data_IF_946550098781
#
_entry.id   IF_946550098781
#
_cell.length_a   1.000
_cell.length_b   1.000
_cell.length_c   1.000
_cell.angle_alpha   90.00
_cell.angle_beta   90.00
_cell.angle_gamma   90.00
#
_symmetry.space_group_name_H-M   'P 1'
#
loop_
_entity.id
_entity.type
_entity.pdbx_description
1 polymer ?
#
# COMPACT_ATOMS: atom_id res chain seq x y z
N UNK A 1 -7.76 -9.63 2.79
CA UNK A 1 -7.66 -9.35 4.43
C UNK A 1 -5.96 -9.50 5.01
N UNK A 2 -5.85 -8.92 5.55
CA UNK A 2 -4.27 -8.35 5.84
C UNK A 2 -3.67 -9.65 6.65
N UNK A 3 -4.37 -9.84 7.97
CA UNK A 3 -3.49 -10.89 9.12
C UNK A 3 -4.83 -12.14 8.87
N UNK A 4 -4.91 -12.45 7.36
CA UNK A 4 -6.01 -13.60 7.36
C UNK A 4 -5.86 -14.60 7.95
N UNK A 5 -4.28 -15.45 8.12
CA UNK A 5 -3.72 -16.53 8.48
C UNK A 5 -3.21 -16.44 10.01
N UNK A 6 -3.77 -15.48 10.54
CA UNK A 6 -3.25 -15.03 12.27
C UNK A 6 -4.51 -14.86 12.90
N UNK A 7 -5.75 -15.69 13.48
CA UNK A 7 -7.08 -14.83 13.99
C UNK A 7 -6.66 -14.18 15.09
N UNK A 8 -5.74 -14.88 16.26
CA UNK A 8 -5.53 -14.40 17.49
C UNK A 8 -4.58 -12.67 17.02
N UNK A 9 -3.89 -12.61 16.41
CA UNK A 9 -3.29 -11.27 16.03
C UNK A 9 -4.35 -10.24 15.63
N UNK A 10 -4.89 -10.42 14.82
CA UNK A 10 -6.23 -9.87 14.33
C UNK A 10 -7.18 -9.15 15.25
N UNK A 11 -7.22 -10.24 16.25
CA UNK A 11 -8.31 -9.58 17.33
C UNK A 11 -7.78 -8.93 18.39
N UNK A 12 -6.67 -9.13 18.64
CA UNK A 12 -5.68 -8.48 19.42
C UNK A 12 -5.75 -7.47 19.09
N UNK A 13 -5.14 -7.14 17.34
CA UNK A 13 -5.48 -5.54 16.51
C UNK A 13 -6.31 -4.45 16.91
N UNK A 14 -7.84 -5.60 16.66
CA UNK A 14 -9.13 -4.91 16.93
C UNK A 14 -9.15 -4.51 18.11
N UNK A 15 -8.99 -5.20 19.14
CA UNK A 15 -8.70 -4.55 20.42
C UNK A 15 -7.96 -3.46 20.95
N UNK A 16 -6.57 -3.43 20.46
CA UNK A 16 -6.14 -2.24 20.10
C UNK A 16 -6.40 -1.15 20.08
N UNK A 17 -7.28 -1.04 18.40
CA UNK A 17 -8.08 0.26 18.05
C UNK A 17 -9.41 0.65 18.84
N UNK A 18 -9.92 -0.41 19.66
CA UNK A 18 -11.08 -0.21 20.59
C UNK A 18 -10.81 0.18 21.56
N UNK A 19 -9.22 -0.13 22.10
CA UNK A 19 -9.04 0.46 23.18
C UNK A 19 -9.02 -0.96 25.16
N UNK A 20 -9.53 -2.13 24.12
CA UNK A 20 -10.47 -2.83 25.06
C UNK A 20 -9.76 -4.11 25.09
N UNK A 21 -8.07 -4.22 25.38
CA UNK A 21 -7.26 -5.09 25.24
C UNK A 21 -7.30 -6.16 26.31
N UNK A 22 -7.30 -7.33 26.27
CA UNK A 22 -7.49 -8.61 27.49
C UNK A 22 -5.94 -8.61 27.63
N UNK A 23 -5.75 -9.42 28.95
CA UNK A 23 -4.76 -9.93 29.35
C UNK A 23 -3.78 -10.38 27.84
N UNK A 24 -4.63 -11.68 27.54
CA UNK A 24 -3.88 -12.66 26.40
C UNK A 24 -2.91 -11.40 25.16
N UNK A 25 -4.30 -10.14 24.74
CA UNK A 25 -3.38 -9.89 23.54
C UNK A 25 -2.50 -8.67 24.36
N UNK A 26 -2.51 -8.21 25.50
CA UNK A 26 -1.56 -7.24 25.93
C UNK A 26 -0.18 -8.41 25.98
N UNK A 27 0.01 -10.09 26.48
CA UNK A 27 1.14 -10.85 26.57
C UNK A 27 1.46 -10.93 25.23
N UNK A 28 0.62 -11.51 24.57
CA UNK A 28 0.62 -11.53 22.76
C UNK A 28 1.85 -10.04 22.22
N UNK A 29 1.70 -9.06 22.72
CA UNK A 29 2.05 -7.98 22.10
C UNK A 29 3.45 -7.63 23.29
N UNK A 30 3.29 -7.89 23.96
CA UNK A 30 4.64 -8.20 24.84
C UNK A 30 5.90 -9.16 24.52
N UNK A 31 4.90 -10.31 24.39
CA UNK A 31 6.04 -11.63 23.89
C UNK A 31 6.98 -11.04 22.13
N UNK A 32 6.32 -10.08 21.89
CA UNK A 32 7.17 -9.20 20.59
C UNK A 32 8.28 -8.22 20.20
N UNK A 33 8.24 -7.63 21.70
CA UNK A 33 9.17 -6.74 22.51
C UNK A 33 10.31 -7.61 22.17
N UNK A 34 11.37 -6.95 21.41
CA UNK A 34 12.83 -6.70 21.28
C UNK A 34 14.11 -6.65 22.07
N UNK A 35 15.11 -6.70 21.82
CA UNK A 35 16.59 -5.64 22.20
C UNK A 35 17.16 -5.58 21.28
N UNK A 36 17.41 -4.25 20.91
CA UNK A 36 18.10 -3.52 20.14
C UNK A 36 19.56 -4.10 19.56
N UNK A 37 19.95 -5.70 20.35
CA UNK A 37 21.13 -5.77 19.39
C UNK A 37 20.76 -7.00 18.76
N UNK A 38 19.54 -7.32 18.55
CA UNK A 38 19.10 -8.41 17.68
C UNK A 38 18.56 -7.37 16.30
N UNK A 39 19.05 -6.42 16.10
CA UNK A 39 18.67 -5.75 14.94
C UNK A 39 19.08 -6.39 13.79
N UNK A 40 20.26 -7.07 13.29
CA UNK A 40 20.97 -8.02 12.33
C UNK A 40 19.84 -8.95 12.00
N UNK A 41 19.16 -9.74 12.56
CA UNK A 41 18.03 -10.51 11.99
C UNK A 41 17.25 -9.96 11.53
N UNK A 42 16.52 -8.64 11.08
CA UNK A 42 15.74 -7.43 11.00
C UNK A 42 15.96 -6.94 10.21
N UNK A 43 17.23 -7.29 9.22
CA UNK A 43 17.29 -5.95 8.29
C UNK A 43 16.89 -5.85 7.03
N UNK A 44 15.99 -7.12 6.92
CA UNK A 44 14.91 -7.18 6.02
C UNK A 44 13.34 -6.59 6.72
N UNK A 45 13.45 -6.63 7.98
CA UNK A 45 12.18 -5.57 8.42
C UNK A 45 11.95 -3.83 8.14
N UNK A 46 10.65 -3.49 7.54
CA UNK A 46 10.42 -2.40 7.41
C UNK A 46 10.38 -1.50 8.91
N UNK A 47 10.79 -0.48 8.99
CA UNK A 47 10.76 -0.22 10.75
C UNK A 47 10.42 1.56 9.91
N UNK A 48 9.11 1.16 11.46
CA UNK A 48 8.07 2.19 11.58
C UNK A 48 9.01 2.86 12.81
N UNK A 49 8.84 4.63 12.40
CA UNK A 49 9.22 5.72 13.32
C UNK A 49 7.60 6.38 13.69
N UNK A 50 7.42 6.96 15.05
CA UNK A 50 6.94 8.59 15.32
C UNK A 50 7.33 9.40 14.20
N UNK A 51 8.23 10.02 14.19
CA UNK A 51 8.84 11.55 13.73
C UNK A 51 9.90 11.06 12.24
N UNK A 52 9.83 12.41 11.23
CA UNK A 52 10.60 12.02 10.50
C UNK A 52 11.86 12.83 10.50
N UNK A 53 12.43 13.19 11.44
CA UNK A 53 13.96 12.94 12.31
C UNK A 53 14.65 11.63 12.41
N UNK A 54 13.92 10.65 13.44
CA UNK A 54 14.37 9.78 13.21
C UNK A 54 14.13 8.61 12.28
N UNK A 55 13.30 8.67 11.30
CA UNK A 55 13.43 7.78 9.91
C UNK A 55 14.41 8.16 9.29
N UNK A 56 14.86 9.65 8.84
CA UNK A 56 16.24 9.90 8.34
C UNK A 56 16.86 9.98 9.25
N UNK A 57 17.03 9.95 10.17
CA UNK A 57 18.81 9.31 10.90
C UNK A 57 18.47 7.81 10.65
N UNK A 58 17.65 7.06 10.67
CA UNK A 58 17.80 5.25 10.33
C UNK A 58 18.02 4.92 8.89
N UNK A 59 17.65 5.79 8.16
CA UNK A 59 17.77 5.74 6.80
C UNK A 59 19.19 6.09 6.47
N UNK A 60 19.93 7.34 6.83
CA UNK A 60 21.16 8.12 6.52
C UNK A 60 21.90 7.02 7.40
N UNK A 61 22.34 6.48 8.36
CA UNK A 61 22.21 5.73 9.30
C UNK A 61 22.56 3.79 8.38
N UNK A 62 21.84 3.52 7.81
CA UNK A 62 21.77 2.34 7.00
C UNK A 62 22.14 2.37 5.65
N UNK A 63 22.13 3.70 5.13
CA UNK A 63 22.99 3.75 3.89
C UNK A 63 24.39 4.20 4.04
N UNK A 64 24.58 4.59 4.73
CA UNK A 64 25.96 4.69 5.02
C UNK A 64 26.98 3.41 5.82
N UNK A 65 26.14 2.19 6.32
CA UNK A 65 26.41 0.93 6.46
C UNK A 65 26.47 0.13 5.64
N UNK A 66 25.45 0.45 4.54
CA UNK A 66 25.97 -0.19 3.20
C UNK A 66 27.25 0.26 1.95
N UNK A 67 28.08 -1.13 2.41
CA UNK A 67 29.28 -1.64 1.40
C UNK A 67 29.09 -1.64 -0.08
N UNK A 68 28.02 -1.24 -0.89
CA UNK A 68 27.81 -1.36 -2.46
C UNK A 68 27.60 -0.40 -3.01
N UNK A 69 27.80 -0.04 -4.62
CA UNK A 69 27.52 0.86 -5.15
C UNK A 69 26.94 1.80 -4.96
N UNK A 70 27.53 3.04 -4.73
CA UNK A 70 26.69 4.63 -4.29
C UNK A 70 26.59 5.62 -5.25
N UNK A 71 25.89 6.55 -5.04
CA UNK A 71 26.21 7.78 -5.70
C UNK A 71 25.10 8.75 -5.49
N UNK A 72 25.52 10.37 -5.17
CA UNK A 72 24.92 11.31 -4.78
C UNK A 72 24.11 11.80 -6.35
N UNK A 73 22.50 11.96 -6.09
CA UNK A 73 21.76 12.31 -7.00
C UNK A 73 21.57 13.53 -6.17
N UNK A 74 22.10 14.76 -6.98
CA UNK A 74 21.79 16.33 -6.71
C UNK A 74 20.69 16.59 -7.93
N UNK A 75 19.93 17.81 -7.24
CA UNK A 75 18.64 18.27 -8.21
C UNK A 75 19.64 19.04 -9.17
N UNK A 76 18.68 19.30 -10.10
CA UNK A 76 18.83 20.15 -11.29
C UNK A 76 17.94 21.00 -11.18
N UNK A 77 18.09 22.40 -10.52
CA UNK A 77 17.32 23.62 -10.09
C UNK A 77 17.79 24.17 -11.57
N UNK A 78 16.89 24.84 -12.59
CA UNK A 78 16.56 25.83 -13.18
C UNK A 78 15.43 27.24 -13.46
N UNK A 79 15.99 28.38 -13.60
CA UNK A 79 14.80 29.29 -13.65
C UNK A 79 14.71 29.89 -14.86
N UNK A 80 13.35 29.99 -15.28
CA UNK A 80 12.67 30.31 -16.62
C UNK A 80 12.61 31.95 -16.15
N UNK A 81 12.59 32.74 -17.13
CA UNK A 81 11.91 33.80 -17.04
C UNK A 81 12.81 35.35 -16.98
N UNK A 82 12.53 36.79 -17.15
CA UNK A 82 13.24 37.74 -17.54
C UNK A 82 13.54 38.56 -16.82
N UNK A 83 14.80 39.15 -16.31
CA UNK A 83 14.90 39.97 -14.93
C UNK A 83 16.38 40.07 -14.17
N UNK A 84 16.70 40.48 -13.83
CA UNK A 84 18.47 40.83 -13.19
C UNK A 84 18.61 39.76 -12.77
N UNK A 85 19.88 39.51 -12.65
CA UNK A 85 20.61 37.98 -12.76
C UNK A 85 20.88 38.02 -11.18
N UNK A 86 20.75 39.00 -10.69
CA UNK A 86 20.84 38.86 -8.74
C UNK A 86 19.41 38.37 -8.25
N UNK A 87 18.29 38.70 -8.87
CA UNK A 87 17.30 38.22 -8.52
C UNK A 87 17.16 36.95 -8.90
N UNK A 88 17.64 36.36 -9.91
CA UNK A 88 17.59 35.12 -10.56
C UNK A 88 18.86 33.83 -9.39
N UNK A 89 19.34 34.48 -9.03
CA UNK A 89 20.52 33.90 -7.67
C UNK A 89 19.44 33.74 -6.45
N UNK A 90 19.30 34.85 -5.98
CA UNK A 90 18.59 34.75 -4.90
C UNK A 90 17.19 33.94 -4.68
N UNK A 91 16.76 33.74 -6.14
CA UNK A 91 15.38 32.61 -6.30
C UNK A 91 15.97 31.36 -6.32
N UNK A 92 16.91 30.87 -6.79
CA UNK A 92 17.68 29.81 -7.19
C UNK A 92 18.59 29.22 -6.00
N UNK A 93 18.84 29.96 -4.96
CA UNK A 93 19.11 29.85 -3.35
C UNK A 93 18.03 29.66 -2.33
N UNK A 94 17.05 30.26 -2.79
CA UNK A 94 16.16 29.90 -1.77
C UNK A 94 15.38 28.48 -1.84
N UNK A 95 15.04 28.11 -3.13
CA UNK A 95 14.53 26.43 -3.63
C UNK A 95 15.37 25.60 -2.64
N UNK A 96 16.68 25.94 -2.80
CA UNK A 96 17.64 24.68 -2.38
C UNK A 96 17.20 24.45 -0.61
N UNK A 97 16.56 25.59 -0.23
CA UNK A 97 16.27 25.67 1.33
C UNK A 97 14.75 25.11 1.86
N UNK A 98 14.13 24.53 0.65
CA UNK A 98 12.69 24.55 0.68
C UNK A 98 12.43 23.06 0.90
N UNK A 99 11.51 22.47 1.56
CA UNK A 99 11.15 20.48 2.12
C UNK A 99 10.61 20.13 1.08
N UNK A 100 10.90 19.05 0.97
CA UNK A 100 10.50 18.15 -0.41
C UNK A 100 9.25 18.03 -0.64
N UNK A 101 8.10 18.12 0.60
CA UNK A 101 6.96 18.43 0.40
C UNK A 101 6.46 19.98 -0.42
N UNK A 102 7.48 20.87 -0.55
CA UNK A 102 7.34 22.39 -0.88
C UNK A 102 8.02 22.73 -2.54
N UNK A 103 8.37 21.06 -2.60
CA UNK A 103 9.00 21.12 -4.17
C UNK A 103 8.16 19.72 -4.97
N UNK A 104 7.13 19.85 -4.09
CA UNK A 104 6.09 18.66 -5.01
C UNK A 104 7.02 17.33 -5.05
N UNK A 105 7.09 16.79 -4.37
CA UNK A 105 8.09 15.36 -3.95
C UNK A 105 9.33 14.86 -4.60
N UNK A 106 9.64 16.12 -4.89
CA UNK A 106 11.68 16.02 -5.68
C UNK A 106 12.38 16.65 -4.37
N UNK A 107 13.11 15.91 -3.68
CA UNK A 107 13.92 16.07 -2.77
C UNK A 107 15.30 16.77 -3.96
N UNK A 108 16.36 17.92 -2.57
CA UNK A 108 17.53 18.28 -3.44
C UNK A 108 18.63 17.66 -3.22
N UNK A 109 18.70 16.24 -2.81
CA UNK A 109 19.78 16.04 -2.64
C UNK A 109 19.01 14.09 -1.99
N UNK A 110 19.86 13.59 -3.12
CA UNK A 110 19.32 12.07 -2.09
C UNK A 110 20.69 11.26 -2.70
N UNK A 111 20.95 10.64 -1.87
CA UNK A 111 21.73 9.56 -1.23
C UNK A 111 21.56 8.11 -2.04
N UNK A 112 22.06 7.29 -2.86
CA UNK A 112 21.53 6.25 -3.42
C UNK A 112 23.09 5.49 -3.27
N UNK A 113 22.43 3.96 -2.74
CA UNK A 113 22.64 2.94 -2.24
C UNK A 113 22.56 1.68 -3.24
N UNK A 114 23.12 1.22 -3.94
CA UNK A 114 22.78 -0.21 -4.36
C UNK A 114 21.89 -1.28 -3.50
N UNK A 115 21.02 -1.90 -3.46
CA UNK A 115 20.40 -2.45 -2.39
C UNK A 115 19.63 -1.75 -1.26
N UNK A 116 19.37 -0.41 -0.62
CA UNK A 116 18.73 -0.04 -0.13
C UNK A 116 17.41 0.23 -0.50
N UNK A 117 16.49 0.34 0.01
CA UNK A 117 15.01 0.61 -0.54
C UNK A 117 14.52 1.90 -0.89
N UNK A 118 13.62 2.30 -1.44
CA UNK A 118 13.22 3.62 -2.07
C UNK A 118 11.94 3.87 -2.26
N UNK A 119 11.10 4.69 -1.71
CA UNK A 119 9.93 5.02 -1.70
C UNK A 119 9.50 5.88 -2.76
N UNK A 120 8.48 5.95 -3.87
CA UNK A 120 8.24 7.07 -4.80
C UNK A 120 7.56 8.13 -3.95
N UNK A 121 7.88 9.28 -4.36
CA UNK A 121 7.25 10.49 -3.69
C UNK A 121 6.41 11.02 -4.41
N UNK A 122 6.18 10.65 -5.90
CA UNK A 122 5.34 11.43 -6.67
C UNK A 122 4.15 10.62 -7.47
N UNK A 123 2.94 10.87 -8.07
CA UNK A 123 2.47 9.97 -9.41
C UNK A 123 3.10 10.46 -10.41
N UNK A 124 3.91 9.38 -11.41
CA UNK A 124 4.26 9.30 -12.81
C UNK A 124 3.28 8.54 -13.28
N UNK A 125 2.76 7.08 -13.15
CA UNK A 125 1.17 6.69 -13.90
C UNK A 125 0.87 5.50 -12.99
N UNK A 126 -0.58 6.32 -12.56
CA UNK A 126 -0.69 5.81 -11.64
C UNK A 126 -2.05 4.08 -12.26
N UNK A 127 -2.09 4.19 -13.33
CA UNK A 127 -2.42 2.88 -14.15
C UNK A 127 -1.51 2.00 -13.90
N UNK A 128 0.04 2.06 -14.64
CA UNK A 128 0.96 1.44 -14.13
C UNK A 128 1.39 1.26 -12.31
N UNK A 129 0.62 1.69 -11.29
CA UNK A 129 0.92 1.68 -10.59
C UNK A 129 2.52 1.93 -9.69
N UNK A 130 2.87 3.16 -10.24
CA UNK A 130 4.03 4.09 -10.24
C UNK A 130 3.52 5.41 -9.28
N UNK A 131 2.98 5.19 -8.38
CA UNK A 131 2.21 5.97 -7.29
C UNK A 131 3.45 6.62 -6.43
N UNK A 132 2.62 7.77 -5.74
CA UNK A 132 3.52 7.90 -4.37
C UNK A 132 3.00 7.19 -3.19
N UNK A 133 4.28 6.68 -2.69
CA UNK A 133 4.29 5.37 -1.84
C UNK A 133 4.48 4.21 -2.19
N UNK A 134 4.78 3.90 -3.37
CA UNK A 134 5.14 2.51 -4.26
C UNK A 134 6.64 2.68 -3.94
N UNK A 135 7.10 1.28 -3.31
CA UNK A 135 8.39 1.26 -2.30
C UNK A 135 8.70 0.07 -3.30
N UNK A 136 10.43 0.04 -3.10
CA UNK A 136 10.97 -0.95 -3.86
C UNK A 136 12.87 -0.96 -3.63
N UNK A 137 13.33 -1.98 -4.06
CA UNK A 137 14.86 -1.97 -3.71
C UNK A 137 15.68 -1.26 -5.00
N UNK A 138 16.60 -0.43 -4.92
CA UNK A 138 17.18 -0.39 -5.92
C UNK A 138 18.11 -1.13 -6.18
N UNK A 139 18.36 -1.74 -7.38
CA UNK A 139 19.22 -2.98 -8.05
C UNK A 139 20.38 -1.94 -8.28
N UNK A 140 20.30 -1.10 -9.53
CA UNK A 140 21.73 -1.03 -10.42
C UNK A 140 21.21 0.76 -10.66
N UNK A 141 22.21 1.45 -11.17
CA UNK A 141 22.11 2.73 -11.58
C UNK A 141 23.01 3.04 -12.53
N UNK A 142 22.44 3.55 -13.54
CA UNK A 142 22.64 4.04 -14.71
C UNK A 142 23.31 5.55 -14.72
N UNK A 143 24.67 5.40 -15.40
CA UNK A 143 24.83 7.07 -15.44
C UNK A 143 25.29 7.59 -16.74
N UNK A 144 24.83 8.88 -16.54
CA UNK A 144 25.26 9.51 -17.68
C UNK A 144 26.03 10.91 -17.77
N UNK A 145 26.72 11.46 -18.45
CA UNK A 145 27.25 12.85 -18.81
C UNK A 145 26.78 14.06 -19.06
N UNK A 146 26.84 15.34 -18.09
CA UNK A 146 26.23 16.66 -18.28
C UNK A 146 27.11 16.88 -19.30
N UNK A 147 25.97 17.51 -20.23
CA UNK A 147 26.96 18.36 -21.86
C UNK A 147 27.77 19.56 -20.82
N UNK A 148 27.47 19.96 -19.73
CA UNK A 148 28.07 21.50 -19.69
C UNK A 148 29.77 20.83 -19.28
N UNK A 149 29.45 20.44 -18.18
CA UNK A 149 30.71 20.03 -16.91
C UNK A 149 31.25 18.85 -17.39
N UNK A 150 30.87 17.36 -18.34
CA UNK A 150 31.71 16.31 -18.75
C UNK A 150 31.26 15.66 -17.23
N UNK A 151 30.65 15.95 -16.18
CA UNK A 151 30.74 14.91 -14.97
C UNK A 151 29.15 13.97 -15.20
N UNK A 152 29.78 12.95 -14.78
CA UNK A 152 29.44 11.66 -14.54
C UNK A 152 27.93 12.00 -13.25
N UNK A 153 27.32 11.55 -13.88
CA UNK A 153 25.74 11.76 -12.67
C UNK A 153 24.47 10.37 -13.39
N UNK A 154 24.29 10.05 -11.80
CA UNK A 154 23.47 9.21 -11.94
C UNK A 154 21.60 9.32 -13.15
N UNK A 155 21.33 8.47 -14.06
CA UNK A 155 20.58 9.35 -15.40
C UNK A 155 19.37 8.36 -15.21
N UNK A 156 19.26 7.08 -14.54
CA UNK A 156 18.61 5.76 -14.05
C UNK A 156 18.38 5.21 -13.52
N UNK A 157 17.88 4.73 -12.80
CA UNK A 157 17.76 3.77 -11.43
C UNK A 157 16.61 2.60 -12.03
N UNK A 158 17.33 1.68 -11.18
CA UNK A 158 16.82 0.24 -11.91
C UNK A 158 16.32 0.03 -10.28
N UNK A 159 15.01 -0.25 -10.23
CA UNK A 159 14.64 -0.66 -8.86
C UNK A 159 13.24 -2.00 -9.05
N UNK A 160 13.32 -2.65 -8.33
CA UNK A 160 13.08 -4.18 -7.80
C UNK A 160 11.52 -3.16 -7.10
N UNK A 161 10.22 -3.40 -7.49
CA UNK A 161 9.33 -2.81 -7.09
C UNK A 161 8.58 -3.96 -6.05
N UNK A 162 7.99 -3.72 -4.96
CA UNK A 162 7.74 -4.85 -3.94
C UNK A 162 6.58 -5.44 -4.52
N UNK A 163 5.63 -4.83 -4.92
CA UNK A 163 4.33 -5.15 -5.97
C UNK A 163 4.58 -5.72 -7.41
N UNK A 164 4.91 -6.95 -7.74
CA UNK A 164 5.68 -7.39 -9.08
C UNK A 164 4.77 -6.83 -10.40
N UNK A 165 3.63 -5.96 -10.52
CA UNK A 165 2.57 -4.95 -11.63
C UNK A 165 2.95 -3.80 -11.36
N UNK A 166 3.45 -3.51 -10.23
CA UNK A 166 4.53 -1.91 -10.49
C UNK A 166 5.38 -1.83 -11.75
N UNK A 167 4.81 -1.08 -12.82
CA UNK A 167 5.98 -0.71 -13.60
C UNK A 167 5.75 -1.28 -14.60
N UNK A 168 4.99 -2.24 -15.04
CA UNK A 168 4.60 -3.11 -16.32
C UNK A 168 4.93 -2.48 -17.62
N UNK A 169 4.14 -1.38 -17.37
CA UNK A 169 4.07 -0.58 -18.62
C UNK A 169 5.61 -0.10 -18.95
N UNK A 170 6.14 0.67 -18.04
CA UNK A 170 7.39 1.27 -18.08
C UNK A 170 8.62 0.07 -18.58
N UNK A 171 8.16 -1.26 -18.13
CA UNK A 171 9.44 -2.23 -19.16
C UNK A 171 9.26 -2.39 -19.69
N UNK A 172 8.21 -2.49 -20.23
CA UNK A 172 7.91 -3.06 -21.92
C UNK A 172 8.32 -1.69 -22.69
N UNK A 173 8.74 -0.40 -22.44
CA UNK A 173 9.21 0.60 -23.28
C UNK A 173 10.47 0.66 -23.24
N UNK A 174 11.51 -0.24 -22.17
CA UNK A 174 12.74 -0.03 -21.80
C UNK A 174 12.98 -1.84 -22.54
N UNK A 175 12.36 -3.11 -22.78
CA UNK A 175 12.60 -4.20 -23.15
C UNK A 175 13.49 -4.51 -24.04
N UNK A 176 13.97 -3.30 -25.04
CA UNK A 176 15.23 -3.81 -26.15
C UNK A 176 16.56 -3.28 -25.21
N UNK A 177 16.10 -2.39 -24.41
CA UNK A 177 17.72 -1.79 -23.35
C UNK A 177 18.03 -2.97 -22.67
N UNK A 178 17.19 -3.91 -22.15
CA UNK A 178 17.10 -4.54 -21.23
C UNK A 178 17.71 -5.76 -21.32
N UNK A 179 16.87 -6.41 -22.83
CA UNK A 179 17.49 -7.59 -23.22
C UNK A 179 19.06 -7.42 -23.70
N UNK A 180 19.32 -6.38 -24.43
CA UNK A 180 20.48 -5.96 -24.99
C UNK A 180 21.50 -6.11 -23.88
N UNK A 181 21.31 -5.64 -22.44
CA UNK A 181 22.23 -5.00 -21.52
C UNK A 181 22.21 -6.53 -20.95
N UNK A 182 21.38 -7.58 -20.63
CA UNK A 182 21.09 -8.58 -20.00
C UNK A 182 20.55 -8.25 -18.56
N UNK A 183 20.02 -7.41 -18.57
CA UNK A 183 19.19 -6.40 -17.06
C UNK A 183 17.71 -7.33 -16.99
N UNK A 184 17.66 -7.58 -16.03
CA UNK A 184 16.22 -8.50 -15.19
C UNK A 184 15.25 -8.13 -15.54
N UNK A 185 14.20 -8.63 -16.33
CA UNK A 185 13.04 -8.11 -16.54
C UNK A 185 11.94 -7.84 -15.71
N UNK A 186 12.15 -8.13 -14.56
CA UNK A 186 11.40 -7.81 -12.95
C UNK A 186 11.65 -5.99 -12.77
N UNK A 187 13.04 -5.60 -13.62
CA UNK A 187 13.41 -4.13 -12.82
C UNK A 187 12.52 -3.29 -13.35
N UNK A 188 12.31 -2.26 -12.75
CA UNK A 188 11.43 -0.74 -13.17
C UNK A 188 12.60 0.21 -13.61
N UNK A 189 12.74 1.05 -14.54
CA UNK A 189 13.21 2.05 -14.99
C UNK A 189 12.81 3.35 -14.42
N UNK A 190 13.31 4.08 -13.49
CA UNK A 190 12.88 5.75 -12.96
C UNK A 190 14.21 6.23 -13.29
N UNK A 191 13.39 7.43 -13.72
CA UNK A 191 13.86 8.44 -14.38
C UNK A 191 13.79 9.69 -14.01
N UNK A 192 15.06 10.96 -14.01
CA UNK A 192 14.65 12.25 -13.15
C UNK A 192 13.23 12.73 -14.02
N UNK A 193 12.04 13.06 -12.87
CA UNK A 193 11.33 13.89 -13.43
C UNK A 193 11.15 15.48 -13.06
N UNK A 194 10.55 16.69 -13.91
CA UNK A 194 10.27 17.90 -13.73
C UNK A 194 9.36 18.04 -12.92
N UNK A 195 9.33 18.71 -11.92
CA UNK A 195 8.32 19.66 -11.62
C UNK A 195 8.53 21.39 -11.43
N UNK A 196 7.44 22.41 -11.72
CA UNK A 196 7.58 23.21 -11.56
C UNK A 196 7.32 23.66 -9.82
N UNK A 197 8.27 24.72 -9.03
CA UNK A 197 8.42 24.77 -7.98
C UNK A 197 7.50 26.48 -7.41
N UNK A 198 6.73 26.37 -7.02
CA UNK A 198 5.82 27.86 -6.59
C UNK A 198 6.88 28.90 -6.04
N UNK A 199 7.34 29.65 -6.51
CA UNK A 199 7.79 30.51 -6.31
C UNK A 199 7.50 32.28 -5.40
N UNK A 200 8.20 33.05 -5.14
CA UNK A 200 7.23 34.05 -4.90
C UNK A 200 7.49 35.08 -5.37
N UNK A 201 8.70 35.10 -5.99
CA UNK A 201 8.84 35.83 -7.54
C UNK A 201 7.79 36.09 -8.51
N UNK A 202 7.01 36.81 -9.52
CA UNK A 202 6.38 36.75 -10.18
C UNK A 202 7.29 36.57 -11.45
N UNK A 203 8.46 36.92 -11.77
CA UNK A 203 9.26 37.35 -13.23
C UNK A 203 10.02 36.12 -13.32
N UNK A 204 10.35 35.03 -12.31
CA UNK A 204 11.02 33.78 -12.14
C UNK A 204 10.23 32.63 -11.99
N UNK A 205 9.81 31.64 -12.80
CA UNK A 205 9.64 30.73 -12.56
C UNK A 205 10.83 29.19 -12.42
N UNK A 206 11.01 28.38 -11.26
CA UNK A 206 11.79 27.64 -11.34
C UNK A 206 11.10 26.21 -11.41
N UNK A 207 12.36 25.59 -12.08
CA UNK A 207 12.14 23.95 -12.80
C UNK A 207 12.91 23.24 -11.96
N UNK A 208 12.84 22.14 -10.59
CA UNK A 208 13.84 21.26 -10.52
C UNK A 208 13.02 19.91 -11.25
N UNK A 209 14.42 19.11 -11.65
CA UNK A 209 14.54 17.47 -12.24
C UNK A 209 15.40 17.17 -11.36
N UNK A 210 14.79 15.73 -10.87
CA UNK A 210 15.28 15.24 -9.65
C UNK A 210 14.42 13.35 -10.03
N UNK A 211 15.32 13.16 -9.57
CA UNK A 211 14.30 11.53 -9.28
C UNK A 211 13.17 11.35 -8.08
N UNK A 212 12.21 11.13 -8.73
CA UNK A 212 10.97 11.15 -7.79
C UNK A 212 11.16 9.85 -6.34
N UNK A 213 12.42 9.80 -6.21
CA UNK A 213 12.30 8.86 -4.98
C UNK A 213 12.88 9.46 -3.35
N UNK A 214 12.81 8.43 -2.52
CA UNK A 214 13.49 9.20 -1.63
C UNK A 214 13.66 7.69 -0.43
N UNK A 215 15.10 7.87 0.51
CA UNK A 215 15.10 6.40 1.32
C UNK A 215 13.72 6.26 2.17
N UNK A 216 13.89 4.87 2.30
CA UNK A 216 12.96 3.89 2.36
C UNK A 216 13.07 2.86 3.35
N UNK A 217 14.18 2.53 3.55
CA UNK A 217 14.70 1.49 4.95
C UNK A 217 13.77 1.98 6.09
N UNK A 218 13.36 3.26 6.91
CA UNK A 218 12.78 3.48 7.72
C UNK A 218 11.01 4.15 7.08
N UNK A 219 10.15 4.47 7.51
CA UNK A 219 9.25 5.63 7.45
C UNK A 219 8.62 5.85 8.53
N UNK A 220 7.80 6.74 8.60
CA UNK A 220 6.54 7.14 9.52
C UNK A 220 5.25 5.95 9.35
N UNK A 221 4.68 6.37 10.84
CA UNK A 221 3.57 5.96 10.85
C UNK A 221 2.36 6.04 10.12
N UNK A 222 2.49 7.62 9.84
CA UNK A 222 1.58 8.18 8.97
C UNK A 222 2.04 7.44 7.49
N UNK A 223 3.16 7.72 7.05
CA UNK A 223 3.58 7.09 5.58
C UNK A 223 3.04 5.42 5.33
N UNK A 224 3.25 4.68 6.46
CA UNK A 224 2.83 3.25 6.20
C UNK A 224 1.79 3.03 6.35
N UNK A 225 0.70 4.00 6.55
CA UNK A 225 -0.98 3.94 6.57
C UNK A 225 -0.66 3.15 4.87
N UNK A 226 -2.01 1.94 4.91
CA UNK A 226 -2.24 1.47 3.78
C UNK A 226 -1.69 0.36 3.55
N UNK A 227 -0.02 0.19 3.63
CA UNK A 227 0.74 -0.39 3.25
C UNK A 227 0.51 -1.55 4.35
N UNK A 228 1.61 -3.40 3.89
CA UNK A 228 1.47 -4.56 4.05
C UNK A 228 2.66 -4.79 4.00
N UNK A 229 3.36 -5.12 5.25
CA UNK A 229 4.94 -6.36 5.02
C UNK A 229 4.60 -7.34 5.80
N UNK A 230 5.86 -7.98 5.39
CA UNK A 230 5.84 -9.42 5.96
C UNK A 230 6.75 -9.30 7.41
N UNK A 231 7.40 -8.30 7.71
CA UNK A 231 8.56 -8.08 8.47
C UNK A 231 8.51 -6.61 9.31
N UNK A 232 8.06 -6.21 10.22
CA UNK A 232 7.62 -4.68 10.32
C UNK A 232 8.52 -4.68 11.96
N UNK A 233 9.18 -3.97 12.25
CA UNK A 233 9.86 -2.96 13.72
C UNK A 233 9.13 -1.93 13.67
N UNK A 234 8.23 -1.46 14.86
CA UNK A 234 7.60 -0.71 15.44
C UNK A 234 8.78 0.10 16.62
N UNK A 235 9.48 0.87 16.59
CA UNK A 235 9.49 1.75 17.99
C UNK A 235 8.66 2.70 18.34
N UNK A 236 8.45 1.87 19.46
CA UNK A 236 7.46 2.62 20.57
C UNK A 236 7.97 3.69 21.36
N UNK A 237 7.13 5.28 21.25
CA UNK A 237 7.56 6.54 22.07
C UNK A 237 6.36 6.61 23.25
N UNK A 238 6.90 6.60 23.84
CA UNK A 238 6.06 7.21 24.99
C UNK A 238 4.74 8.46 24.83
N UNK A 239 3.81 8.07 25.40
CA UNK A 239 2.16 9.00 24.47
C UNK A 239 2.35 9.08 23.26
N UNK A 240 2.49 7.64 22.65
CA UNK A 240 2.03 6.87 21.21
C UNK A 240 0.70 7.12 21.01
N UNK A 241 -0.78 7.54 20.51
CA UNK A 241 -2.25 7.24 20.43
C UNK A 241 -2.63 6.03 20.34
N UNK A 242 -3.52 5.47 20.23
CA UNK A 242 -4.06 4.35 20.07
C UNK A 242 -4.08 4.00 18.59
N UNK A 243 -4.42 5.08 17.74
CA UNK A 243 -4.57 5.40 16.19
C UNK A 243 -3.23 5.09 15.90
N UNK A 244 -2.13 5.70 16.45
CA UNK A 244 -0.29 5.69 16.06
C UNK A 244 -0.13 3.94 16.12
N UNK A 245 -0.55 3.57 17.24
CA UNK A 245 -0.36 1.95 17.68
C UNK A 245 -1.17 1.04 16.89
N UNK A 246 -2.47 1.44 16.73
CA UNK A 246 -3.00 0.30 15.32
C UNK A 246 -2.43 0.24 14.14
N UNK A 247 -2.37 1.82 13.98
CA UNK A 247 -1.73 1.96 12.31
C UNK A 247 -0.58 1.43 12.60
N UNK A 248 0.29 1.51 13.36
CA UNK A 248 1.99 0.77 13.23
C UNK A 248 2.07 -0.90 13.39
N UNK A 249 1.14 -1.43 14.10
CA UNK A 249 0.88 -2.68 14.84
C UNK A 249 0.77 -3.60 13.50
N UNK A 250 -0.76 -2.77 13.20
CA UNK A 250 -1.45 -3.52 12.16
C UNK A 250 -0.99 -3.41 10.46
N UNK A 251 0.20 -3.20 10.21
CA UNK A 251 1.23 -3.27 8.73
C UNK A 251 1.81 -4.65 9.16
N UNK A 252 1.83 -5.57 9.86
CA UNK A 252 2.24 -6.48 9.98
C UNK A 252 1.21 -7.44 9.78
N UNK A 253 1.54 -8.31 8.81
CA UNK A 253 0.55 -9.74 7.98
C UNK A 253 0.42 -10.78 9.07
N UNK A 254 1.54 -11.20 10.32
CA UNK A 254 1.29 -12.05 11.19
C UNK A 254 1.91 -11.15 12.51
N UNK A 255 1.80 -11.92 13.77
CA UNK A 255 2.23 -12.06 15.06
C UNK A 255 3.61 -12.29 15.23
N UNK A 256 4.01 -13.04 14.36
CA UNK A 256 5.64 -13.32 14.24
C UNK A 256 6.43 -12.82 13.21
N UNK A 257 5.48 -11.80 12.50
CA UNK A 257 6.47 -10.76 11.48
C UNK A 257 6.52 -9.21 12.06
N UNK A 258 5.66 -8.81 13.61
CA UNK A 258 5.97 -8.04 14.47
C UNK A 258 6.94 -7.77 15.23
N UNK A 259 7.45 -7.03 15.41
CA UNK A 259 8.67 -6.80 16.37
C UNK A 259 8.77 -5.29 16.81
N UNK A 260 8.71 -5.45 18.53
CA UNK A 260 8.36 -3.67 19.12
C UNK A 260 10.22 -3.65 19.76
N UNK A 261 10.09 -2.47 19.70
CA UNK A 261 11.44 -1.80 19.97
C UNK A 261 10.81 -0.83 21.07
N UNK A 262 11.13 -1.24 22.62
CA UNK A 262 10.88 -0.37 23.76
C UNK A 262 9.42 -0.92 24.45
N UNK A 263 8.60 -0.07 25.43
CA UNK A 263 7.89 -0.16 26.43
C UNK A 263 6.37 -0.31 25.37
N UNK A 264 6.05 -1.75 25.76
CA UNK A 264 4.43 -1.50 24.85
C UNK A 264 3.46 -1.04 26.53
N UNK A 265 2.75 0.18 26.09
CA UNK A 265 2.07 0.42 27.17
C UNK A 265 0.21 -0.20 26.26
N UNK A 266 -0.65 -0.38 26.81
CA UNK A 266 -2.30 -1.02 26.20
C UNK A 266 -2.73 0.89 26.26
N UNK A 267 -2.77 0.82 25.33
CA UNK A 267 -3.91 2.16 24.76
C UNK A 267 -5.26 1.56 25.90
N UNK A 268 -6.04 3.44 26.95
CA UNK A 268 -6.88 3.51 26.96
C UNK A 268 -8.26 3.20 26.11
N UNK A 269 -9.32 2.77 26.62
CA UNK A 269 -10.46 3.07 26.12
C UNK A 269 -10.73 4.23 25.23
N UNK A 270 -11.82 4.87 24.20
CA UNK A 270 -12.07 6.03 23.94
C UNK A 270 -12.68 6.51 25.13
N UNK A 271 -12.99 7.65 25.57
CA UNK A 271 -13.61 8.43 26.34
C UNK A 271 -15.15 8.68 25.92
N UNK A 272 -16.35 8.49 26.70
CA UNK A 272 -17.58 8.17 26.39
C UNK A 272 -18.14 8.97 25.76
N UNK A 273 -17.12 10.24 25.22
CA UNK A 273 -18.25 11.44 24.24
C UNK A 273 -17.02 10.88 22.86
N UNK A 274 -16.39 10.31 22.53
CA UNK A 274 -15.10 9.54 21.71
C UNK A 274 -15.97 9.98 20.60
N UNK A 275 -16.38 10.81 19.06
CA UNK A 275 -16.96 10.93 17.99
C UNK A 275 -16.77 10.15 17.07
N UNK A 276 -16.04 9.32 17.10
CA UNK A 276 -15.21 7.75 16.47
C UNK A 276 -16.12 6.50 16.89
N UNK A 277 -16.10 6.42 18.07
CA UNK A 277 -16.84 5.79 19.06
C UNK A 277 -18.18 5.48 18.66
N UNK A 278 -18.79 6.62 19.12
CA UNK A 278 -20.16 7.31 19.00
C UNK A 278 -20.57 6.84 17.60
N UNK A 279 -20.05 7.12 16.32
CA UNK A 279 -20.55 6.99 15.24
C UNK A 279 -20.40 5.25 15.07
N UNK A 280 -19.10 4.32 15.36
CA UNK A 280 -19.27 2.94 15.27
C UNK A 280 -20.47 2.34 15.66
N UNK A 281 -20.49 2.86 16.71
CA UNK A 281 -21.76 2.18 17.47
C UNK A 281 -23.22 2.64 16.85
N UNK A 282 -23.32 4.18 16.47
CA UNK A 282 -24.51 4.77 15.91
C UNK A 282 -24.70 3.74 13.78
N UNK A 283 -23.70 3.01 13.61
CA UNK A 283 -23.12 2.44 12.48
C UNK A 283 -23.62 1.19 12.55
N UNK A 284 -23.44 0.55 13.74
CA UNK A 284 -23.54 -0.73 14.15
C UNK A 284 -25.24 -0.55 14.64
N UNK A 285 -25.87 0.16 15.23
CA UNK A 285 -27.20 -0.17 16.16
C UNK A 285 -28.06 0.79 14.93
N UNK A 286 -28.38 2.08 14.55
CA UNK A 286 -29.29 2.75 13.90
C UNK A 286 -28.80 3.08 12.30
N UNK A 287 -27.86 2.70 11.80
CA UNK A 287 -27.27 2.98 10.77
C UNK A 287 -27.10 2.05 9.91
N UNK A 288 -27.99 0.84 9.99
CA UNK A 288 -27.89 -1.06 9.28
C UNK A 288 -28.94 -0.34 7.87
N UNK A 289 -27.67 -0.72 6.48
CA UNK A 289 -28.27 -0.82 5.67
C UNK A 289 -29.52 -1.56 5.43
N UNK A 290 -30.37 -1.04 5.13
CA UNK A 290 -32.02 -1.96 4.90
C UNK A 290 -31.17 -2.41 3.34
N UNK A 291 -31.41 -3.74 3.58
CA UNK A 291 -31.20 -4.40 2.31
C UNK A 291 -32.01 -3.69 1.51
N UNK A 292 -31.90 -2.94 -0.11
CA UNK A 292 -33.13 -2.66 -0.99
C UNK A 292 -33.26 -3.99 -1.57
N UNK A 293 -32.78 -5.37 -1.83
CA UNK A 293 -33.15 -6.34 -2.40
C UNK A 293 -34.52 -6.94 -2.04
N UNK A 294 -35.83 -6.71 -2.55
CA UNK A 294 -36.36 -7.54 -2.35
C UNK A 294 -36.00 -9.22 -2.98
N UNK A 295 -36.52 -10.07 -1.48
CA UNK A 295 -36.45 -11.40 -2.74
C UNK A 295 -38.08 -11.59 -3.09
N UNK A 296 -38.08 -12.02 -4.13
CA UNK A 296 -39.50 -12.69 -4.97
C UNK A 296 -40.62 -13.48 -3.64
N UNK A 297 -40.16 -13.97 -2.65
CA UNK A 297 -40.42 -15.04 -1.15
C UNK A 297 -41.21 -13.45 -0.72
N UNK A 298 -40.99 -12.28 0.07
CA UNK A 298 -40.87 -11.15 1.00
C UNK A 298 -42.04 -10.28 -0.05
N UNK A 299 -42.29 -10.53 -1.05
CA UNK A 299 -43.93 -10.15 -1.93
C UNK A 299 -45.31 -10.73 -1.26
N UNK A 300 -46.41 -9.87 -0.85
CA UNK A 300 -47.16 -10.66 -0.58
C UNK A 300 -48.07 -10.45 -1.82
N UNK A 301 -48.05 -10.23 -2.91
CA UNK A 301 -49.09 -10.63 -3.76
C UNK A 301 -48.64 -11.67 -4.54
N UNK A 302 -50.12 -12.52 -4.45
CA UNK A 302 -49.77 -14.21 -5.17
C UNK A 302 -49.13 -13.97 -6.46
N UNK A 303 -48.47 -14.33 -6.89
CA UNK A 303 -47.84 -14.44 -8.31
C UNK A 303 -47.18 -15.66 -8.41
N UNK A 304 -47.99 -16.32 -9.67
CA UNK A 304 -47.41 -17.43 -10.00
C UNK A 304 -45.81 -16.98 -11.24
N UNK A 305 -44.85 -17.44 -10.71
CA UNK A 305 -43.61 -17.45 -11.33
C UNK A 305 -43.05 -18.74 -11.39
N UNK A 306 -41.92 -18.48 -12.78
CA UNK A 306 -41.44 -19.42 -13.43
C UNK A 306 -39.92 -18.57 -13.54
N UNK A 307 -38.87 -19.62 -12.52
CA UNK A 307 -37.77 -19.07 -12.77
C UNK A 307 -36.94 -20.08 -13.75
N UNK A 308 -36.66 -19.61 -15.15
CA UNK A 308 -35.72 -19.97 -16.00
C UNK A 308 -34.45 -19.54 -16.21
N UNK A 309 -33.26 -20.63 -15.99
CA UNK A 309 -32.00 -20.58 -16.05
C UNK A 309 -31.20 -21.67 -16.70
N UNK A 310 -30.51 -20.53 -17.89
CA UNK A 310 -29.54 -21.63 -18.56
C UNK A 310 -28.43 -21.75 -18.18
N UNK A 311 -28.47 -22.90 -17.75
CA UNK A 311 -27.42 -23.36 -16.75
C UNK A 311 -26.08 -24.34 -17.80
N UNK A 312 -24.85 -24.19 -16.80
CA UNK A 312 -23.34 -24.64 -17.63
C UNK A 312 -23.04 -25.52 -16.53
N UNK A 313 -22.59 -26.65 -16.34
CA UNK A 313 -22.52 -27.90 -15.74
C UNK A 313 -22.97 -27.58 -13.99
N UNK A 314 -24.44 -27.91 -14.65
CA UNK A 314 -25.39 -28.10 -13.44
C UNK A 314 -25.16 -29.02 -12.20
N UNK A 315 -24.47 -30.01 -12.60
CA UNK A 315 -24.42 -31.30 -11.02
C UNK A 315 -23.38 -30.15 -10.81
N UNK A 316 -22.26 -29.88 -10.93
CA UNK A 316 -21.36 -29.02 -10.11
C UNK A 316 -22.00 -27.91 -9.27
N UNK A 317 -22.87 -27.29 -9.72
CA UNK A 317 -23.79 -25.74 -9.32
C UNK A 317 -24.88 -26.19 -8.72
N UNK A 318 -25.44 -27.32 -8.19
CA UNK A 318 -26.73 -27.46 -8.11
C UNK A 318 -26.82 -27.38 -6.58
N UNK A 319 -25.71 -27.55 -5.55
CA UNK A 319 -25.85 -26.94 -4.29
C UNK A 319 -26.41 -25.11 -4.33
N UNK A 320 -25.47 -24.57 -5.34
CA UNK A 320 -25.85 -22.85 -5.34
C UNK A 320 -27.19 -22.62 -5.42
N UNK A 321 -27.93 -23.71 -6.54
CA UNK A 321 -29.36 -23.78 -6.99
C UNK A 321 -29.90 -23.54 -6.01
N UNK A 322 -30.12 -25.08 -5.02
CA UNK A 322 -30.35 -25.41 -3.42
C UNK A 322 -30.42 -24.46 -2.59
N UNK A 323 -29.63 -23.43 -2.16
CA UNK A 323 -29.65 -22.56 -1.35
C UNK A 323 -29.78 -21.03 -1.47
N UNK A 324 -30.38 -21.13 -3.01
CA UNK A 324 -30.66 -19.77 -3.54
C UNK A 324 -32.14 -19.72 -3.34
N UNK A 325 -32.62 -18.19 -3.20
CA UNK A 325 -33.85 -18.19 -2.09
C UNK A 325 -34.25 -17.61 -3.47
N UNK A 326 -33.89 -17.10 -4.34
CA UNK A 326 -34.40 -17.00 -5.82
C UNK A 326 -34.80 -17.91 -6.76
N UNK A 327 -34.43 -18.80 -6.82
CA UNK A 327 -34.65 -20.16 -7.27
C UNK A 327 -36.14 -20.46 -6.33
N UNK A 328 -35.67 -20.98 -4.90
CA UNK A 328 -36.56 -21.33 -4.72
C UNK A 328 -38.04 -20.73 -4.44
N UNK A 329 -38.24 -19.68 -4.12
CA UNK A 329 -39.27 -18.92 -4.01
C UNK A 329 -40.23 -19.00 -5.42
N UNK A 330 -39.62 -19.52 -6.53
CA UNK A 330 -40.62 -19.70 -7.74
C UNK A 330 -41.49 -20.89 -7.70
N UNK A 331 -42.73 -21.30 -7.78
CA UNK A 331 -43.37 -22.47 -7.74
C UNK A 331 -43.10 -23.60 -8.72
N UNK A 332 -42.31 -22.65 -9.98
CA UNK A 332 -41.81 -23.27 -11.26
C UNK A 332 -40.19 -23.46 -11.32
N UNK A 333 -39.20 -24.04 -11.29
CA UNK A 333 -38.01 -23.95 -11.93
C UNK A 333 -37.53 -24.69 -13.23
N UNK A 334 -37.15 -24.13 -14.57
CA UNK A 334 -37.22 -24.60 -15.56
C UNK A 334 -35.10 -23.88 -15.98
N UNK A 335 -34.73 -25.61 -15.58
CA UNK A 335 -32.63 -25.53 -15.99
C UNK A 335 -32.70 -25.96 -17.28
N UNK A 336 -31.89 -25.55 -18.16
CA UNK A 336 -31.99 -25.59 -19.03
C UNK A 336 -29.96 -25.94 -19.48
N UNK A 337 -29.47 -27.44 -19.59
CA UNK A 337 -28.55 -27.62 -19.74
C UNK A 337 -28.25 -28.75 -20.53
N UNK A 338 -27.37 -28.82 -21.17
CA UNK A 338 -26.70 -30.17 -22.09
C UNK A 338 -25.88 -31.34 -21.91
N UNK A 339 -25.69 -30.87 -20.23
CA UNK A 339 -24.49 -32.02 -20.15
C UNK A 339 -24.77 -32.89 -18.85
N UNK A 340 -26.25 -32.74 -18.70
CA UNK A 340 -26.63 -33.63 -17.94
C UNK A 340 -27.12 -35.17 -18.21
N UNK A 341 -26.84 -36.28 -17.45
CA UNK A 341 -27.26 -37.48 -18.04
C UNK A 341 -28.66 -37.84 -17.65
N UNK A 342 -28.82 -39.19 -18.22
CA UNK A 342 -30.38 -39.85 -17.33
C UNK A 342 -30.46 -40.09 -15.78
N UNK A 343 -28.96 -40.81 -15.76
CA UNK A 343 -28.77 -41.22 -14.22
C UNK A 343 -28.34 -40.49 -12.88
N UNK A 344 -27.74 -39.20 -13.15
CA UNK A 344 -27.97 -37.60 -12.09
C UNK A 344 -29.02 -37.68 -11.73
N UNK A 345 -28.83 -37.48 -10.19
CA UNK A 345 -29.91 -36.59 -9.09
C UNK A 345 -29.95 -35.44 -9.34
N UNK A 346 -30.69 -34.87 -9.61
CA UNK A 346 -31.14 -33.12 -9.33
C UNK A 346 -32.55 -32.97 -8.67
N UNK A 347 -32.32 -33.41 -7.60
CA UNK A 347 -33.16 -33.23 -6.34
C UNK A 347 -33.27 -32.14 -5.73
N UNK A 348 -34.25 -30.88 -5.65
CA UNK A 348 -34.04 -29.95 -5.36
C UNK A 348 -35.27 -29.76 -4.05
N UNK A 349 -35.48 -29.74 -2.62
CA UNK A 349 -36.22 -29.64 -1.89
C UNK A 349 -37.27 -28.96 -1.89
N UNK A 350 -38.35 -29.96 -1.75
CA UNK A 350 -39.64 -29.32 -2.16
C UNK A 350 -40.33 -28.51 -3.05
N UNK A 351 -39.26 -29.61 -4.17
CA UNK A 351 -39.33 -29.67 -5.56
C UNK A 351 -39.66 -30.83 -6.50
N UNK A 352 -40.58 -31.36 -6.84
CA UNK A 352 -40.21 -32.39 -7.90
C UNK A 352 -40.22 -32.04 -9.65
N UNK A 353 -39.24 -33.46 -9.74
CA UNK A 353 -39.30 -33.16 -11.35
C UNK A 353 -40.62 -33.38 -12.14
N UNK A 354 -41.16 -32.64 -12.95
CA UNK A 354 -41.83 -32.53 -13.80
C UNK A 354 -42.01 -33.27 -15.08
N UNK A 355 -40.46 -32.61 -15.94
CA UNK A 355 -40.00 -32.93 -16.98
C UNK A 355 -38.50 -33.11 -16.91
N UNK A 356 -37.88 -33.94 -17.81
CA UNK A 356 -36.64 -33.82 -17.80
C UNK A 356 -36.45 -34.56 -19.48
N UNK A 357 -35.93 -33.76 -20.43
CA UNK A 357 -35.68 -34.06 -21.84
C UNK A 357 -34.14 -34.36 -21.91
#
# INVERSE_FOLDING_TARGET
MRQKDDKTFAIALSNIAKGTMTLDDIDLLKSRIVSNENLEMMRDAIRIFRSNAEVDAYNTKVLASLKTEGAIANAYDFCVGDGLASIREKVLNNVKNLKTTETYGLPLKIDLKVGAKYMMTVNIDTEDGLVNGACGKLIMIDYGKLQKTNETVPCRLWIKFNEEKTGRKARANFHNVMQNRNIDLSLTPIEPVTRQINTRSTNFKVERKQFPLVPSEAMTIYKSQGGTYEKVVVNLKKGMTRSELYVACSRATKASGLYLIGDFVPPKPPEPNDAVAMMFKNMRSERMLKFSLEFPEESQEERFSIMFHNVQSLNKHISDIKFDKIFLSSPMISLVETWTKPGDSLEIEGFKIVQRR
#
